data_IF_132505720851
#
_entry.id   IF_132505720851
#
_cell.length_a   1.000
_cell.length_b   1.000
_cell.length_c   1.000
_cell.angle_alpha   90.00
_cell.angle_beta   90.00
_cell.angle_gamma   90.00
#
_symmetry.space_group_name_H-M   'P 1'
#
loop_
_entity.id
_entity.type
_entity.pdbx_description
1 polymer ?
#
# COMPACT_ATOMS: atom_id res chain seq x y z
N UNK A 1 30.45 5.36 9.75
CA UNK A 1 29.60 6.19 8.93
C UNK A 1 27.98 5.75 9.04
N UNK A 2 27.07 6.11 9.73
CA UNK A 2 25.90 5.64 10.42
C UNK A 2 24.94 6.51 9.97
N UNK A 3 25.04 7.72 10.43
CA UNK A 3 24.19 8.86 10.92
C UNK A 3 23.36 8.94 9.61
N UNK A 4 24.39 9.28 8.21
CA UNK A 4 23.41 9.70 7.60
C UNK A 4 22.73 8.68 6.64
N UNK A 5 22.78 7.10 6.89
CA UNK A 5 21.57 6.41 6.75
C UNK A 5 20.53 6.28 7.93
N UNK A 6 20.83 6.69 9.05
CA UNK A 6 19.85 6.22 10.00
C UNK A 6 18.96 7.56 9.67
N UNK A 7 19.60 8.62 9.64
CA UNK A 7 18.70 10.29 9.17
C UNK A 7 17.77 9.61 7.66
N UNK A 8 17.96 9.34 6.46
CA UNK A 8 17.37 8.81 5.35
C UNK A 8 16.27 7.84 5.76
N UNK A 9 16.50 7.00 6.52
CA UNK A 9 15.65 6.08 6.79
C UNK A 9 14.70 6.60 7.90
N UNK A 10 14.77 7.14 8.44
CA UNK A 10 13.78 8.31 9.71
C UNK A 10 12.94 9.43 8.67
N UNK A 11 13.58 9.97 7.84
CA UNK A 11 12.82 10.39 6.66
C UNK A 11 11.89 9.38 6.23
N UNK A 12 11.90 8.73 5.78
CA UNK A 12 11.50 8.06 4.67
C UNK A 12 10.25 7.13 5.36
N UNK A 13 10.70 7.15 6.82
CA UNK A 13 9.77 6.31 7.56
C UNK A 13 8.57 7.62 8.04
N UNK A 14 9.15 8.57 8.42
CA UNK A 14 7.90 9.57 8.18
C UNK A 14 6.90 9.84 7.04
N UNK A 15 7.83 10.17 5.73
CA UNK A 15 6.93 9.87 4.60
C UNK A 15 5.70 9.01 4.55
N UNK A 16 6.30 7.88 4.84
CA UNK A 16 5.59 6.94 4.83
C UNK A 16 4.32 6.75 5.93
N UNK A 17 4.27 7.27 7.36
CA UNK A 17 3.23 7.10 8.15
C UNK A 17 2.49 8.87 7.60
N UNK A 18 3.08 9.35 7.38
CA UNK A 18 2.38 10.65 6.39
C UNK A 18 1.44 10.07 5.75
N UNK A 19 1.97 9.24 4.82
CA UNK A 19 0.94 8.99 3.64
C UNK A 19 0.08 8.13 4.48
N UNK A 20 0.57 7.09 4.88
CA UNK A 20 -0.46 6.49 5.70
C UNK A 20 -2.15 6.87 6.40
N UNK A 21 -1.58 7.96 7.07
CA UNK A 21 -2.38 8.94 7.53
C UNK A 21 -3.40 9.11 7.11
N UNK A 22 -2.91 9.69 5.67
CA UNK A 22 -3.88 10.52 4.40
C UNK A 22 -4.65 9.31 3.81
N UNK A 23 -4.02 8.25 3.42
CA UNK A 23 -4.79 6.88 2.95
C UNK A 23 -6.06 7.09 4.11
N UNK A 24 -5.72 7.01 5.36
CA UNK A 24 -6.70 6.37 6.48
C UNK A 24 -7.79 7.41 6.67
N UNK A 25 -7.04 8.60 6.27
CA UNK A 25 -8.70 9.61 6.54
C UNK A 25 -9.32 9.70 5.19
N UNK A 26 -8.62 9.23 4.11
CA UNK A 26 -9.40 9.49 2.51
C UNK A 26 -10.40 8.14 2.56
N UNK A 27 -9.99 7.14 3.20
CA UNK A 27 -10.94 5.88 3.14
C UNK A 27 -11.82 5.53 4.20
N UNK A 28 -11.70 6.18 5.44
CA UNK A 28 -12.56 6.53 6.22
C UNK A 28 -13.60 7.31 5.94
N UNK A 29 -13.52 8.68 5.06
CA UNK A 29 -14.62 9.36 4.21
C UNK A 29 -15.40 8.98 3.32
N UNK A 30 -14.92 7.67 2.85
CA UNK A 30 -15.53 7.24 1.71
C UNK A 30 -16.35 6.23 1.87
N UNK A 31 -15.74 5.38 3.45
CA UNK A 31 -16.40 4.16 3.89
C UNK A 31 -17.45 4.59 4.57
N UNK A 32 -17.34 5.73 5.20
CA UNK A 32 -19.07 6.56 6.04
C UNK A 32 -19.99 7.07 5.21
N UNK A 33 -19.37 7.10 4.23
CA UNK A 33 -20.70 7.66 3.18
C UNK A 33 -21.09 6.50 1.92
N UNK A 34 -20.30 5.38 2.31
CA UNK A 34 -20.76 3.79 1.31
C UNK A 34 -21.97 3.27 2.21
N UNK A 35 -23.07 2.92 1.41
CA UNK A 35 -24.22 2.58 2.02
C UNK A 35 -23.90 0.81 2.15
N UNK A 36 -24.11 0.67 2.83
CA UNK A 36 -23.71 -1.24 2.96
C UNK A 36 -22.26 -1.49 3.16
N UNK A 37 -21.44 -0.54 3.30
CA UNK A 37 -20.04 -0.90 3.24
C UNK A 37 -19.37 -2.08 2.22
N UNK A 38 -19.99 -1.90 1.47
CA UNK A 38 -19.04 -2.14 0.39
C UNK A 38 -17.98 -1.38 -0.41
N UNK A 39 -16.55 -1.94 -0.21
CA UNK A 39 -15.93 -1.01 -1.42
C UNK A 39 -15.83 -1.93 -2.29
N UNK A 40 -16.42 -1.27 -3.69
CA UNK A 40 -16.36 -1.52 -4.88
C UNK A 40 -14.97 -0.68 -5.47
N UNK A 41 -14.94 -1.39 -6.69
CA UNK A 41 -13.59 -0.50 -7.58
C UNK A 41 -13.45 0.93 -7.56
N UNK A 42 -15.02 1.17 -7.94
CA UNK A 42 -15.11 2.73 -8.30
C UNK A 42 -14.51 3.99 -6.90
N UNK A 43 -15.10 3.18 -5.64
CA UNK A 43 -14.86 4.01 -4.35
C UNK A 43 -13.23 3.77 -4.81
N UNK A 44 -12.58 2.64 -4.30
CA UNK A 44 -11.08 2.29 -4.34
C UNK A 44 -10.36 3.68 -5.34
N UNK A 45 -11.43 3.42 -6.95
CA UNK A 45 -10.56 4.28 -7.84
C UNK A 45 -10.66 6.13 -7.25
N UNK A 46 -11.87 6.10 -6.73
CA UNK A 46 -12.35 7.55 -6.51
C UNK A 46 -11.14 8.04 -4.93
N UNK A 47 -11.20 6.91 -4.38
CA UNK A 47 -10.01 7.30 -3.00
C UNK A 47 -8.35 7.42 -3.39
N UNK A 48 -8.37 6.55 -4.00
CA UNK A 48 -6.69 6.61 -4.56
C UNK A 48 -6.69 7.95 -5.56
N UNK A 49 -7.74 8.39 -6.43
CA UNK A 49 -7.52 9.64 -6.78
C UNK A 49 -7.46 11.04 -6.00
N UNK A 50 -8.33 10.57 -5.31
CA UNK A 50 -8.36 11.71 -4.25
C UNK A 50 -6.94 11.98 -3.17
N UNK A 51 -6.31 10.70 -2.95
CA UNK A 51 -5.25 11.03 -2.01
C UNK A 51 -4.00 11.00 -3.03
N UNK A 52 -3.80 10.76 -4.21
CA UNK A 52 -3.00 11.18 -5.29
C UNK A 52 -2.88 12.69 -5.63
N UNK A 53 -4.32 13.71 -5.28
CA UNK A 53 -4.04 15.11 -5.30
C UNK A 53 -3.73 15.63 -3.99
N UNK A 54 -3.93 15.28 -3.14
CA UNK A 54 -3.12 15.70 -1.63
C UNK A 54 -2.22 15.34 -1.13
N UNK A 55 -1.59 13.94 -1.39
CA UNK A 55 -0.61 13.62 -0.90
C UNK A 55 0.66 14.27 -1.72
N UNK A 56 1.46 15.04 -1.28
CA UNK A 56 2.72 16.16 -1.49
C UNK A 56 3.74 15.19 -1.59
N UNK A 57 3.83 13.53 -1.27
CA UNK A 57 4.22 12.62 -1.43
C UNK A 57 4.28 11.97 -2.64
N UNK A 58 3.52 11.72 -3.27
CA UNK A 58 2.65 11.19 -4.41
C UNK A 58 2.78 11.72 -5.25
N UNK A 59 2.45 13.16 -5.25
CA UNK A 59 2.75 14.08 -6.32
C UNK A 59 4.53 14.52 -6.71
N UNK A 60 4.92 14.18 -6.10
CA UNK A 60 6.28 14.31 -6.26
C UNK A 60 6.89 13.39 -7.51
N UNK A 61 6.47 12.04 -7.74
CA UNK A 61 6.38 11.19 -8.69
C UNK A 61 5.71 11.11 -9.67
N UNK A 62 5.08 12.12 -10.32
CA UNK A 62 4.40 12.13 -10.77
C UNK A 62 2.64 11.51 -11.26
N UNK A 63 1.99 11.41 -12.21
CA UNK A 63 0.87 10.71 -12.11
C UNK A 63 1.00 8.89 -12.28
N UNK A 64 0.54 8.93 -11.09
CA UNK A 64 0.22 7.39 -10.77
C UNK A 64 -0.61 6.30 -11.83
N UNK A 65 -0.31 4.95 -12.39
CA UNK A 65 -0.72 4.39 -12.70
C UNK A 65 -1.79 2.96 -12.75
N UNK A 66 -2.70 3.11 -12.60
CA UNK A 66 -3.54 1.55 -12.58
C UNK A 66 -2.99 0.32 -13.26
N UNK A 67 -2.54 -0.27 -11.96
CA UNK A 67 -1.64 -1.96 -12.25
C UNK A 67 -2.20 -2.82 -12.16
N UNK A 68 -2.43 -4.16 -12.85
CA UNK A 68 -2.62 -5.56 -12.45
C UNK A 68 -1.90 -5.97 -10.94
N UNK A 69 -2.89 -6.52 -10.04
CA UNK A 69 -1.83 -7.00 -8.96
C UNK A 69 -2.90 -7.87 -7.85
N UNK A 70 -2.36 -8.44 -6.80
CA UNK A 70 -2.44 -9.36 -5.81
C UNK A 70 -1.36 -9.34 -5.04
N UNK A 71 -2.15 -9.85 -3.76
CA UNK A 71 -0.99 -10.29 -2.76
C UNK A 71 -0.86 -11.72 -2.51
N UNK A 72 -0.03 -12.21 -1.56
CA UNK A 72 0.32 -13.51 -0.67
C UNK A 72 0.20 -12.87 0.68
N UNK A 73 0.04 -13.90 1.28
CA UNK A 73 -0.12 -14.03 2.81
C UNK A 73 0.85 -14.59 3.61
N UNK A 74 1.67 -14.70 4.86
CA UNK A 74 1.76 -15.22 6.16
C UNK A 74 0.55 -15.91 6.78
N UNK A 75 1.09 -16.21 8.04
CA UNK A 75 0.01 -16.31 9.18
C UNK A 75 -0.99 -15.42 8.92
N UNK A 76 -0.54 -14.23 9.20
CA UNK A 76 -1.17 -12.88 9.74
C UNK A 76 -0.95 -11.45 9.14
N UNK A 77 -0.06 -11.82 7.87
CA UNK A 77 0.39 -10.55 8.04
C UNK A 77 0.62 -10.98 5.69
N UNK A 78 1.71 -9.44 5.26
CA UNK A 78 2.10 -9.69 3.99
C UNK A 78 3.22 -10.14 3.48
N UNK A 79 3.00 -11.41 2.98
CA UNK A 79 4.37 -12.50 2.51
C UNK A 79 4.93 -11.69 1.04
N UNK A 80 4.03 -11.69 0.09
CA UNK A 80 4.41 -10.84 -1.31
C UNK A 80 3.19 -9.79 -1.79
N UNK A 81 3.25 -9.22 -2.69
CA UNK A 81 2.72 -8.03 -3.14
C UNK A 81 2.76 -8.35 -4.77
N UNK A 82 2.24 -8.63 -5.48
CA UNK A 82 2.40 -8.92 -7.11
C UNK A 82 1.93 -7.46 -7.81
N UNK A 83 2.81 -6.47 -8.47
CA UNK A 83 2.07 -5.91 -9.12
C UNK A 83 3.15 -5.53 -10.62
N UNK A 84 2.35 -5.35 -11.28
CA UNK A 84 2.74 -5.08 -13.05
C UNK A 84 4.11 -5.93 -13.24
N UNK A 85 3.96 -7.37 -13.13
CA UNK A 85 4.79 -8.71 -13.27
C UNK A 85 6.45 -8.60 -12.13
N UNK A 86 6.02 -7.65 -11.25
CA UNK A 86 6.92 -7.20 -9.92
C UNK A 86 7.01 -8.13 -8.78
N UNK A 87 7.32 -8.52 -8.02
CA UNK A 87 7.21 -8.95 -6.55
C UNK A 87 7.85 -7.99 -5.75
N UNK A 88 7.17 -7.58 -4.61
CA UNK A 88 7.54 -6.69 -3.29
C UNK A 88 7.53 -8.14 -2.09
N UNK A 89 8.69 -8.60 -2.39
CA UNK A 89 8.85 -9.63 -1.23
C UNK A 89 9.24 -9.19 0.45
N UNK A 90 8.56 -9.85 1.17
CA UNK A 90 8.66 -9.73 2.48
C UNK A 90 8.91 -11.02 3.20
N UNK A 91 8.63 -12.12 3.04
CA UNK A 91 8.43 -13.30 3.52
C UNK A 91 7.78 -14.02 2.82
N UNK A 92 8.00 -15.20 3.35
CA UNK A 92 7.43 -16.92 2.42
C UNK A 92 6.02 -16.36 2.85
N UNK A 93 5.19 -16.94 1.74
CA UNK A 93 3.55 -16.95 1.74
C UNK A 93 3.53 -18.50 2.27
N UNK A 94 1.92 -18.25 3.38
CA UNK A 94 1.24 -19.30 3.73
C UNK A 94 0.03 -19.54 2.96
N UNK A 95 -0.79 -17.98 2.31
CA UNK A 95 -1.59 -18.09 1.65
C UNK A 95 -1.41 -17.75 0.00
N UNK A 96 -2.13 -18.05 -0.68
CA UNK A 96 -1.87 -17.30 -1.94
C UNK A 96 -3.41 -16.49 -2.69
N UNK A 97 -2.62 -15.59 -3.61
CA UNK A 97 -3.69 -14.95 -4.25
C UNK A 97 -4.73 -14.40 -3.98
N UNK A 98 -4.72 -12.75 -3.37
CA UNK A 98 -5.48 -12.61 -2.97
C UNK A 98 -5.71 -11.39 -3.72
N UNK A 99 -6.93 -10.98 -4.53
CA UNK A 99 -6.87 -10.32 -6.10
C UNK A 99 -7.14 -8.36 -4.78
N UNK A 100 -6.63 -7.43 -5.79
CA UNK A 100 -6.77 -5.99 -5.41
C UNK A 100 -6.26 -5.27 -6.27
N UNK A 101 -7.02 -3.86 -6.25
CA UNK A 101 -6.55 -2.73 -7.05
C UNK A 101 -5.35 -1.89 -6.31
N UNK A 102 -4.31 -2.16 -7.23
CA UNK A 102 -2.92 -1.26 -7.12
C UNK A 102 -2.68 -0.22 -7.76
N UNK A 103 -2.42 0.96 -7.59
CA UNK A 103 -1.91 2.22 -8.57
C UNK A 103 -0.44 2.34 -7.73
N UNK A 104 0.10 2.39 -9.04
CA UNK A 104 2.02 2.57 -8.58
C UNK A 104 2.14 4.16 -9.41
N UNK A 105 3.74 4.49 -8.80
CA UNK A 105 3.66 5.77 -9.17
C UNK A 105 5.48 5.65 -9.37
N UNK A 106 6.33 6.32 -10.48
CA UNK A 106 7.53 5.89 -10.71
C UNK A 106 7.89 4.51 -10.63
N UNK A 107 8.77 3.90 -10.60
CA UNK A 107 9.82 2.60 -11.04
C UNK A 107 9.70 1.44 -9.73
N UNK A 108 9.07 0.50 -9.63
CA UNK A 108 9.16 -0.24 -8.41
C UNK A 108 10.05 -0.86 -8.37
N UNK A 109 11.69 -0.72 -7.99
CA UNK A 109 12.54 -1.61 -7.94
C UNK A 109 13.14 -0.96 -6.67
N UNK A 110 14.24 -2.04 -6.34
CA UNK A 110 14.89 -2.15 -5.21
C UNK A 110 13.92 -1.96 -3.42
N UNK A 111 14.88 -1.89 -2.64
CA UNK A 111 14.85 -1.62 -1.51
C UNK A 111 13.12 -0.45 -0.80
N UNK A 112 12.20 -1.04 -0.36
CA UNK A 112 11.34 -0.25 0.00
C UNK A 112 10.65 -0.45 1.47
N UNK A 113 10.24 0.29 2.07
CA UNK A 113 9.31 0.36 3.23
C UNK A 113 8.28 -0.09 3.12
N UNK A 114 7.41 -0.50 4.06
CA UNK A 114 5.93 -1.02 3.51
C UNK A 114 4.92 -0.43 4.73
N UNK A 115 4.12 -0.31 4.75
CA UNK A 115 2.72 -0.91 5.96
C UNK A 115 1.84 -1.20 5.11
N UNK A 116 1.07 -2.09 6.12
CA UNK A 116 -0.54 -2.47 5.89
C UNK A 116 -1.17 -1.86 7.30
N UNK A 117 -1.96 -1.25 6.20
CA UNK A 117 -3.17 -0.86 6.85
C UNK A 117 -4.68 -1.89 6.84
N UNK A 118 -5.64 -1.78 8.11
CA UNK A 118 -6.26 -2.00 8.49
C UNK A 118 -7.40 -1.42 7.90
N UNK A 119 -8.24 -1.91 7.03
CA UNK A 119 -10.08 -1.28 6.64
C UNK A 119 -11.08 -1.84 7.62
N UNK A 120 -11.86 -1.15 7.99
CA UNK A 120 -13.69 -1.79 8.40
C UNK A 120 -13.76 -2.84 7.75
N UNK A 121 -14.43 -3.98 7.96
CA UNK A 121 -14.37 -4.72 7.37
C UNK A 121 -14.22 -6.05 6.76
N UNK A 122 -12.59 -6.21 7.55
CA UNK A 122 -11.37 -6.92 7.20
C UNK A 122 -10.75 -6.59 5.79
N UNK A 123 -11.20 -5.72 5.02
CA UNK A 123 -10.45 -5.12 3.85
C UNK A 123 -8.76 -4.29 4.50
N UNK A 124 -7.69 -4.74 4.14
CA UNK A 124 -6.77 -3.76 3.82
C UNK A 124 -5.60 -3.25 2.60
N UNK A 125 -5.04 -2.42 3.02
CA UNK A 125 -4.05 -1.51 2.06
C UNK A 125 -2.61 -2.24 2.47
N UNK A 126 -1.98 -2.04 1.21
CA UNK A 126 -0.39 -1.75 1.53
C UNK A 126 -0.04 -0.95 0.89
N UNK A 127 1.03 -0.13 1.25
CA UNK A 127 1.57 0.75 1.37
C UNK A 127 2.81 0.68 1.07
N UNK A 128 3.61 0.56 -0.33
CA UNK A 128 4.92 0.49 -0.38
C UNK A 128 5.73 1.99 -0.86
N UNK A 129 6.58 2.61 -0.06
CA UNK A 129 7.40 3.45 -0.33
C UNK A 129 8.74 3.05 -0.51
N UNK A 130 9.22 2.94 -2.14
CA UNK A 130 10.36 2.93 -2.12
C UNK A 130 11.57 4.18 -2.95
N UNK A 131 12.77 4.34 -3.02
CA UNK A 131 13.39 5.54 -3.65
C UNK A 131 12.99 5.79 -5.02
N UNK A 132 13.06 4.44 -6.25
CA UNK A 132 12.63 4.97 -7.20
C UNK A 132 10.92 4.71 -7.33
N UNK A 133 10.12 4.50 -6.86
CA UNK A 133 8.25 4.50 -6.67
C UNK A 133 7.84 4.14 -5.30
N UNK A 134 6.62 3.97 -5.24
CA UNK A 134 5.62 4.16 -4.72
C UNK A 134 4.51 3.06 -5.06
N UNK A 135 3.72 2.56 -4.44
CA UNK A 135 2.28 1.49 -4.28
C UNK A 135 1.77 1.43 -3.20
N UNK A 136 0.45 1.75 -4.13
CA UNK A 136 -0.84 1.82 -3.02
C UNK A 136 -1.44 0.35 -3.55
N UNK A 137 -1.66 -0.84 -2.91
CA UNK A 137 -2.63 -1.55 -3.01
C UNK A 137 -3.86 -1.87 -1.96
N UNK A 138 -4.68 -2.49 -2.46
CA UNK A 138 -6.37 -2.49 -1.64
C UNK A 138 -7.24 -3.84 -1.80
N UNK A 139 -7.00 -4.40 -0.86
CA UNK A 139 -8.21 -5.42 -1.10
C UNK A 139 -9.04 -5.78 -1.63
N UNK A 140 -9.71 -6.59 -2.65
CA UNK A 140 -10.89 -7.17 -2.74
C UNK A 140 -11.65 -7.99 -2.15
N UNK A 141 -10.63 -8.78 -1.55
CA UNK A 141 -11.88 -9.38 -0.34
C UNK A 141 -11.24 -8.91 1.22
N UNK A 142 -12.30 -9.27 1.92
CA UNK A 142 -12.15 -8.92 3.25
C UNK A 142 -10.94 -10.05 3.40
N UNK A 143 -10.14 -9.97 4.75
CA UNK A 143 -9.09 -10.92 5.56
C UNK A 143 -8.93 -10.32 7.06
N UNK A 144 -10.41 -10.74 7.66
CA UNK A 144 -10.40 -10.20 9.28
C UNK A 144 -8.85 -10.60 9.99
N UNK A 145 -8.35 -11.54 9.67
CA UNK A 145 -6.51 -11.93 10.04
C UNK A 145 -5.89 -11.12 9.90
N UNK A 146 -5.87 -10.34 9.10
CA UNK A 146 -4.55 -9.56 8.25
C UNK A 146 -4.60 -8.70 9.65
N UNK A 147 -3.12 -8.91 10.22
CA UNK A 147 -2.71 -7.63 11.16
C UNK A 147 -2.21 -6.65 10.60
N UNK A 148 -2.22 -5.05 11.20
CA UNK A 148 -1.88 -3.83 10.80
C UNK A 148 0.12 -4.55 11.23
N UNK A 149 0.50 -3.79 10.37
CA UNK A 149 2.03 -4.03 10.36
C UNK A 149 3.00 -2.98 9.31
N UNK A 150 4.31 -2.57 9.55
CA UNK A 150 5.09 -1.98 8.70
C UNK A 150 6.55 -2.88 8.77
N UNK A 151 7.38 -2.91 7.92
CA UNK A 151 8.36 -3.86 8.00
C UNK A 151 9.54 -2.64 6.62
N UNK A 152 10.10 -3.71 5.94
CA UNK A 152 11.33 -3.47 5.03
C UNK A 152 11.03 -4.75 4.13
N UNK A 153 10.73 -4.32 2.40
CA UNK A 153 11.02 -5.52 1.64
C UNK A 153 11.63 -5.02 0.18
N UNK A 154 11.76 -5.67 -0.46
CA UNK A 154 12.24 -6.25 -1.72
C UNK A 154 11.77 -5.87 -3.33
N UNK A 155 11.35 -4.89 -4.16
CA UNK A 155 11.13 -5.51 -5.67
C UNK A 155 11.88 -6.35 -5.88
N UNK A 156 11.70 -7.60 -6.94
CA UNK A 156 12.28 -8.35 -7.69
C UNK A 156 11.24 -8.49 -8.97
#
# INVERSE_FOLDING_TARGET
MSESGDFIQGQAKQALDQLANDIEGVFSKHLATSEGGQLDETLINKALDEIEQKSSILRSSGPGNSITSHTNLTHNGLAVLHADQRNFVVALPTSTDIPGITKAWGKLQGTGLYKVLKLPLGFYIVVVLGVLGKCIYVSLKPKPEIEAGQGIGNWT
#
